data_IF_179667992944
#
_entry.id   IF_179667992944
#
_cell.length_a   1.000
_cell.length_b   1.000
_cell.length_c   1.000
_cell.angle_alpha   90.00
_cell.angle_beta   90.00
_cell.angle_gamma   90.00
#
_symmetry.space_group_name_H-M   'P 1'
#
loop_
_entity.id
_entity.type
_entity.pdbx_description
1 polymer ?
#
# COMPACT_ATOMS: atom_id res chain seq x y z
N UNK A 1 -26.27 -45.05 -2.65
CA UNK A 1 -27.30 -46.65 -2.98
C UNK A 1 -27.76 -46.20 -4.17
N UNK A 2 -27.65 -46.93 -5.45
CA UNK A 2 -28.39 -46.71 -6.82
C UNK A 2 -29.43 -47.51 -6.41
N UNK A 3 -30.80 -46.99 -7.18
CA UNK A 3 -32.00 -47.99 -7.22
C UNK A 3 -31.71 -49.20 -7.90
N UNK A 4 -32.01 -50.41 -7.52
CA UNK A 4 -32.10 -51.37 -8.20
C UNK A 4 -33.42 -51.33 -8.84
N UNK A 5 -33.63 -50.65 -10.16
CA UNK A 5 -35.09 -50.85 -10.51
C UNK A 5 -34.46 -51.23 -12.48
N UNK A 6 -34.98 -51.90 -12.61
CA UNK A 6 -35.21 -52.59 -14.45
C UNK A 6 -34.86 -51.52 -15.53
N UNK A 7 -33.81 -51.58 -16.20
CA UNK A 7 -33.71 -50.84 -17.55
C UNK A 7 -34.74 -51.09 -18.42
N UNK A 8 -35.17 -49.90 -18.80
CA UNK A 8 -36.53 -50.16 -19.76
C UNK A 8 -36.14 -48.52 -19.95
N UNK A 9 -37.21 -48.39 -21.37
CA UNK A 9 -37.25 -47.00 -22.73
C UNK A 9 -37.68 -45.93 -22.28
N UNK A 10 -38.20 -46.04 -20.93
CA UNK A 10 -39.02 -45.18 -19.67
C UNK A 10 -37.88 -44.14 -19.08
N UNK A 11 -36.41 -44.85 -18.15
CA UNK A 11 -35.66 -44.48 -17.48
C UNK A 11 -34.93 -43.22 -17.95
N UNK A 12 -35.67 -42.01 -17.97
CA UNK A 12 -35.02 -40.83 -18.45
C UNK A 12 -33.37 -40.88 -17.58
N UNK A 13 -32.49 -40.06 -18.61
CA UNK A 13 -31.20 -40.67 -18.17
C UNK A 13 -30.38 -39.46 -17.31
N UNK A 14 -30.62 -40.31 -15.80
CA UNK A 14 -30.61 -39.10 -14.44
C UNK A 14 -29.11 -38.76 -14.45
N UNK A 15 -29.21 -37.55 -14.89
CA UNK A 15 -27.95 -36.41 -15.39
C UNK A 15 -27.60 -36.48 -13.77
N UNK A 16 -26.18 -36.78 -13.84
CA UNK A 16 -25.78 -36.92 -12.47
C UNK A 16 -26.21 -35.80 -11.73
N UNK A 17 -26.55 -36.10 -10.31
CA UNK A 17 -26.67 -35.06 -8.96
C UNK A 17 -25.58 -34.01 -9.34
N UNK A 18 -25.40 -33.00 -8.51
CA UNK A 18 -24.64 -31.26 -9.34
C UNK A 18 -23.61 -31.76 -7.90
N UNK A 19 -22.49 -31.62 -8.25
CA UNK A 19 -21.35 -31.67 -7.60
C UNK A 19 -21.47 -30.40 -6.26
N UNK A 20 -22.18 -31.49 -5.67
CA UNK A 20 -22.03 -29.93 -4.00
C UNK A 20 -20.60 -29.48 -3.77
N UNK A 21 -20.76 -28.28 -4.23
CA UNK A 21 -19.41 -27.86 -3.69
C UNK A 21 -19.78 -27.44 -2.42
N UNK A 22 -19.50 -27.78 -1.27
CA UNK A 22 -19.97 -27.07 0.11
C UNK A 22 -20.26 -25.82 -0.13
N UNK A 23 -21.78 -25.73 0.75
CA UNK A 23 -22.36 -24.26 0.26
C UNK A 23 -21.52 -23.18 2.04
N UNK A 24 -20.61 -24.43 2.41
CA UNK A 24 -19.77 -23.84 3.90
C UNK A 24 -18.22 -24.05 2.94
N UNK A 25 -17.96 -23.30 2.37
CA UNK A 25 -16.31 -23.18 1.64
C UNK A 25 -15.92 -21.83 2.85
N UNK A 26 -16.12 -21.59 4.11
CA UNK A 26 -15.60 -21.21 5.22
C UNK A 26 -15.40 -21.94 6.49
N UNK A 27 -14.10 -21.96 7.09
CA UNK A 27 -14.22 -22.34 8.03
C UNK A 27 -15.35 -22.36 9.31
N UNK A 28 -16.09 -23.60 9.92
CA UNK A 28 -16.74 -23.31 10.91
C UNK A 28 -16.29 -23.42 12.35
N UNK A 29 -16.59 -22.87 13.41
CA UNK A 29 -16.76 -22.90 15.01
C UNK A 29 -17.44 -23.96 15.64
N UNK A 30 -16.55 -24.38 16.45
CA UNK A 30 -17.46 -25.78 17.38
C UNK A 30 -18.47 -25.31 17.38
N UNK A 31 -19.16 -24.15 17.45
CA UNK A 31 -21.06 -23.78 17.74
C UNK A 31 -21.21 -23.43 15.87
N UNK A 32 -20.88 -23.87 15.03
CA UNK A 32 -21.61 -24.17 13.77
C UNK A 32 -21.41 -22.71 12.80
N UNK A 33 -20.83 -21.30 13.72
CA UNK A 33 -21.01 -20.08 12.96
C UNK A 33 -19.85 -20.12 11.82
N UNK A 34 -19.92 -19.27 10.90
CA UNK A 34 -18.93 -18.67 9.90
C UNK A 34 -17.58 -18.50 10.67
N UNK A 35 -16.73 -18.77 10.56
CA UNK A 35 -15.42 -18.18 10.77
C UNK A 35 -14.53 -17.51 9.49
N UNK A 36 -14.28 -16.27 9.66
CA UNK A 36 -14.04 -15.65 8.32
C UNK A 36 -12.33 -16.10 8.57
N UNK A 37 -11.74 -16.19 7.01
CA UNK A 37 -10.59 -16.88 6.39
C UNK A 37 -9.29 -16.08 7.05
N UNK A 38 -9.33 -15.07 8.16
CA UNK A 38 -8.45 -14.21 8.43
C UNK A 38 -8.29 -13.75 9.25
N UNK A 39 -9.21 -14.52 10.45
CA UNK A 39 -8.93 -14.89 11.50
C UNK A 39 -8.23 -15.96 12.01
N UNK A 40 -6.94 -14.97 13.42
CA UNK A 40 -6.15 -15.92 13.91
C UNK A 40 -6.85 -16.90 14.85
N UNK A 41 -6.07 -18.24 14.90
CA UNK A 41 -6.62 -19.57 15.72
C UNK A 41 -7.18 -19.70 16.88
N UNK A 42 -6.95 -18.63 17.61
CA UNK A 42 -7.38 -17.83 19.18
C UNK A 42 -7.98 -16.94 19.74
N UNK A 43 -8.34 -16.02 18.13
CA UNK A 43 -9.64 -14.91 18.55
C UNK A 43 -10.81 -15.50 18.63
N UNK A 44 -11.37 -16.00 20.38
CA UNK A 44 -13.11 -16.46 20.50
C UNK A 44 -13.74 -15.10 20.52
N UNK A 45 -14.56 -14.59 19.67
CA UNK A 45 -15.93 -13.30 20.17
C UNK A 45 -16.48 -14.03 21.40
N UNK A 46 -15.59 -12.98 22.62
CA UNK A 46 -16.22 -12.82 23.83
C UNK A 46 -17.51 -12.62 23.65
N UNK A 47 -18.58 -13.56 23.73
CA UNK A 47 -20.06 -13.54 23.76
C UNK A 47 -20.60 -12.17 24.96
N UNK A 48 -21.36 -11.42 23.93
CA UNK A 48 -21.79 -10.13 24.70
C UNK A 48 -22.84 -10.64 26.08
N UNK A 49 -22.17 -10.08 26.85
CA UNK A 49 -22.92 -9.95 28.72
C UNK A 49 -22.15 -9.69 29.90
N UNK A 50 -22.01 -8.65 30.25
CA UNK A 50 -21.49 -8.07 31.69
C UNK A 50 -20.53 -7.06 31.28
N UNK A 51 -20.76 -6.40 32.39
CA UNK A 51 -19.90 -4.82 32.43
C UNK A 51 -18.94 -4.66 33.39
N UNK A 52 -17.76 -3.72 33.15
CA UNK A 52 -16.87 -3.18 33.22
C UNK A 52 -15.68 -3.80 34.08
N UNK A 53 -14.78 -2.77 34.77
CA UNK A 53 -13.66 -2.75 35.29
C UNK A 53 -11.78 -2.84 34.43
N UNK A 54 -11.79 -2.16 33.92
CA UNK A 54 -10.09 -1.67 35.20
C UNK A 54 -9.12 -2.72 35.39
N UNK A 55 -7.73 -2.09 35.04
CA UNK A 55 -6.40 -2.25 35.81
C UNK A 55 -5.10 -3.05 34.84
N UNK A 56 -4.20 -2.26 34.10
CA UNK A 56 -2.94 -2.52 34.36
C UNK A 56 -2.41 -3.93 34.63
N UNK A 57 -1.24 -3.60 33.53
CA UNK A 57 0.29 -4.37 33.97
C UNK A 57 0.54 -5.72 34.06
N UNK A 58 1.75 -6.21 33.05
CA UNK A 58 2.97 -6.85 33.76
C UNK A 58 3.14 -8.18 33.52
N UNK A 59 3.91 -8.96 32.69
CA UNK A 59 5.33 -10.07 33.90
C UNK A 59 4.77 -11.39 32.02
N UNK A 60 5.84 -11.08 31.51
CA UNK A 60 7.25 -11.69 30.95
C UNK A 60 7.18 -13.38 31.65
N UNK A 61 7.82 -14.63 31.27
CA UNK A 61 8.67 -15.30 31.75
C UNK A 61 9.26 -16.76 30.66
N UNK A 62 9.55 -16.87 29.00
CA UNK A 62 10.60 -17.47 29.18
C UNK A 62 10.74 -19.38 29.67
N UNK A 63 12.12 -19.44 29.02
CA UNK A 63 11.83 -20.91 28.83
C UNK A 63 11.87 -22.15 27.48
N UNK A 64 12.08 -22.11 26.05
CA UNK A 64 13.49 -22.78 26.14
C UNK A 64 12.64 -23.88 25.78
N UNK A 65 13.20 -24.66 24.59
CA UNK A 65 13.83 -25.18 23.72
C UNK A 65 13.36 -26.98 23.52
N UNK A 66 13.36 -27.04 21.92
CA UNK A 66 14.24 -28.68 21.19
C UNK A 66 13.67 -28.35 20.22
N UNK A 67 14.67 -27.63 18.77
CA UNK A 67 15.35 -28.22 17.99
C UNK A 67 13.85 -28.38 16.98
N UNK A 68 13.98 -27.73 15.58
CA UNK A 68 14.40 -27.89 14.16
C UNK A 68 15.07 -26.57 13.79
N UNK A 69 15.58 -26.66 13.87
CA UNK A 69 17.05 -25.28 12.95
C UNK A 69 16.33 -25.54 10.95
N UNK A 70 16.94 -24.32 10.67
CA UNK A 70 16.50 -23.32 10.70
C UNK A 70 15.65 -22.35 9.66
N UNK A 71 14.89 -21.80 9.48
CA UNK A 71 13.87 -20.32 8.82
C UNK A 71 14.25 -18.91 9.72
N UNK A 72 14.88 -18.31 9.31
CA UNK A 72 15.41 -16.83 10.18
C UNK A 72 14.34 -15.97 10.18
N UNK A 73 13.63 -15.80 11.56
CA UNK A 73 13.10 -15.31 12.10
C UNK A 73 13.73 -13.58 11.93
N UNK A 74 13.61 -12.63 11.25
CA UNK A 74 13.33 -11.50 11.75
C UNK A 74 12.19 -11.19 12.26
N UNK A 75 12.01 -11.09 13.31
CA UNK A 75 11.33 -10.24 14.65
C UNK A 75 10.94 -8.55 14.31
N UNK A 76 10.79 -8.35 13.46
CA UNK A 76 10.76 -6.81 13.43
C UNK A 76 9.18 -6.60 13.66
N UNK A 77 8.55 -6.56 15.14
CA UNK A 77 7.12 -5.96 15.87
C UNK A 77 7.45 -4.62 15.71
N UNK A 78 7.52 -3.69 14.23
CA UNK A 78 6.81 -2.36 13.87
C UNK A 78 6.10 -2.46 13.26
N UNK A 79 5.04 -1.22 13.87
CA UNK A 79 4.07 -0.68 12.99
C UNK A 79 3.19 -1.02 11.62
N UNK A 80 2.31 -1.48 11.41
CA UNK A 80 1.60 -1.79 9.99
C UNK A 80 2.84 -0.98 8.91
N UNK A 81 3.22 0.54 8.92
CA UNK A 81 3.70 1.26 8.05
C UNK A 81 5.51 0.69 8.13
N UNK A 82 5.83 0.54 9.00
CA UNK A 82 7.34 -0.19 9.10
C UNK A 82 7.63 -1.33 8.64
N UNK A 83 6.28 -2.21 8.60
CA UNK A 83 6.37 -3.66 7.40
C UNK A 83 6.26 -3.44 6.37
N UNK A 84 5.56 -2.30 5.79
CA UNK A 84 5.56 -1.80 4.45
C UNK A 84 6.37 -1.20 4.04
N UNK A 85 7.13 -0.48 4.59
CA UNK A 85 8.21 0.00 4.42
C UNK A 85 9.80 -0.77 4.64
N UNK A 86 9.78 -2.03 5.44
CA UNK A 86 10.69 -3.11 5.31
C UNK A 86 10.40 -4.46 4.03
N UNK A 87 9.13 -4.41 3.59
CA UNK A 87 8.99 -5.30 2.26
C UNK A 87 9.16 -4.37 0.99
N UNK A 88 9.11 -3.19 1.06
CA UNK A 88 9.57 -1.88 -0.18
C UNK A 88 11.18 -2.15 -0.15
N UNK A 89 11.91 -2.15 1.09
CA UNK A 89 13.05 -2.37 0.87
C UNK A 89 13.54 -3.06 0.57
N UNK A 90 13.20 -4.52 1.11
CA UNK A 90 13.63 -6.00 0.28
C UNK A 90 13.57 -5.71 -0.99
N UNK A 91 12.27 -5.15 -1.65
CA UNK A 91 12.48 -5.28 -2.88
C UNK A 91 13.02 -4.93 -3.50
N UNK A 92 13.48 -3.77 -3.39
CA UNK A 92 14.52 -3.10 -3.58
C UNK A 92 15.56 -3.39 -3.70
N UNK A 93 16.38 -3.70 -2.75
CA UNK A 93 17.40 -4.41 -2.42
C UNK A 93 17.62 -5.49 -3.39
N UNK A 94 16.33 -6.70 -3.63
CA UNK A 94 16.41 -7.82 -4.63
C UNK A 94 17.10 -7.29 -5.91
N UNK A 95 16.20 -6.18 -6.39
CA UNK A 95 16.56 -5.59 -7.66
C UNK A 95 17.58 -4.80 -7.73
N UNK A 96 18.24 -4.51 -6.63
CA UNK A 96 19.92 -4.23 -6.40
C UNK A 96 20.83 -5.12 -6.90
N UNK A 97 20.32 -5.93 -6.22
CA UNK A 97 21.40 -7.48 -6.12
C UNK A 97 21.26 -7.74 -7.68
N UNK A 98 20.03 -8.05 -7.66
CA UNK A 98 19.63 -8.57 -9.52
C UNK A 98 20.59 -7.84 -10.72
N UNK A 99 20.60 -6.17 -10.36
CA UNK A 99 21.26 -5.44 -10.81
C UNK A 99 23.29 -5.53 -10.95
N UNK A 100 22.99 -5.95 -9.67
CA UNK A 100 24.85 -6.15 -9.66
C UNK A 100 25.93 -7.68 -9.87
N UNK A 101 24.51 -8.66 -10.29
CA UNK A 101 24.97 -9.61 -10.76
C UNK A 101 25.77 -10.06 -11.78
N UNK A 102 26.59 -11.10 -12.65
CA UNK A 102 26.59 -11.29 -14.19
C UNK A 102 25.60 -11.72 -14.47
N UNK A 103 24.57 -11.36 -15.45
CA UNK A 103 23.54 -11.67 -16.26
C UNK A 103 23.69 -12.98 -16.55
N UNK A 104 22.70 -14.06 -16.10
CA UNK A 104 22.52 -15.34 -16.83
C UNK A 104 21.82 -15.34 -18.10
N UNK A 105 22.25 -15.77 -18.94
CA UNK A 105 21.46 -16.16 -20.09
C UNK A 105 19.99 -16.57 -19.62
N UNK A 106 19.23 -15.51 -20.59
CA UNK A 106 17.78 -15.36 -20.05
C UNK A 106 17.08 -14.49 -19.17
N UNK A 107 18.06 -13.45 -18.18
CA UNK A 107 17.87 -12.28 -17.12
C UNK A 107 17.59 -11.24 -18.11
N UNK A 108 16.69 -10.19 -18.69
CA UNK A 108 16.07 -9.66 -19.86
C UNK A 108 16.23 -8.24 -18.74
N UNK A 109 17.43 -6.86 -18.85
CA UNK A 109 17.15 -5.71 -18.34
C UNK A 109 15.46 -5.02 -18.02
N UNK A 110 15.95 -4.54 -17.25
CA UNK A 110 14.48 -3.36 -16.69
C UNK A 110 14.20 -2.77 -17.52
N UNK A 111 13.93 -3.30 -18.88
CA UNK A 111 13.48 -2.14 -20.02
C UNK A 111 11.93 -1.80 -19.37
N UNK A 112 11.42 -0.69 -19.48
CA UNK A 112 10.64 0.46 -19.18
C UNK A 112 9.54 -0.36 -20.03
N UNK A 113 8.55 -0.69 -19.55
CA UNK A 113 7.86 -2.26 -20.40
C UNK A 113 5.88 -1.15 -19.82
N UNK A 114 5.90 -0.43 -20.98
CA UNK A 114 4.61 0.37 -21.01
C UNK A 114 4.20 -0.01 -22.52
N UNK A 115 4.62 -0.44 -23.18
CA UNK A 115 4.18 -1.10 -24.46
C UNK A 115 4.59 -2.77 -25.12
N UNK A 116 3.89 -3.73 -24.84
CA UNK A 116 4.01 -5.52 -24.64
C UNK A 116 2.58 -5.78 -24.14
N UNK A 117 1.35 -5.26 -23.98
CA UNK A 117 0.63 -6.04 -23.70
C UNK A 117 -0.42 -6.74 -25.22
N UNK A 118 0.05 -6.61 -25.89
CA UNK A 118 -0.21 -7.28 -27.49
C UNK A 118 -0.19 -8.72 -27.72
N UNK A 119 0.68 -8.95 -26.85
CA UNK A 119 1.07 -10.41 -27.07
C UNK A 119 1.01 -11.42 -26.18
N UNK A 120 0.18 -11.43 -25.15
CA UNK A 120 -0.59 -12.38 -23.96
C UNK A 120 -2.33 -12.42 -24.72
N UNK A 121 -2.64 -13.60 -24.70
CA UNK A 121 -3.61 -14.23 -25.48
C UNK A 121 -5.18 -13.53 -24.55
N UNK A 122 -5.50 -12.38 -25.26
CA UNK A 122 -6.25 -11.28 -24.91
C UNK A 122 -7.54 -11.71 -23.62
N UNK A 123 -7.33 -11.65 -22.67
CA UNK A 123 -8.29 -11.90 -21.59
C UNK A 123 -9.53 -11.26 -21.52
N UNK A 124 -10.28 -12.37 -21.59
CA UNK A 124 -11.79 -11.95 -22.23
C UNK A 124 -12.57 -10.83 -21.89
N UNK A 125 -11.66 -10.52 -20.45
CA UNK A 125 -12.72 -9.54 -18.96
C UNK A 125 -11.92 -8.33 -19.78
N UNK A 126 -10.96 -7.89 -20.23
CA UNK A 126 -10.05 -6.68 -20.75
C UNK A 126 -10.10 -6.48 -22.23
N UNK A 127 -10.97 -7.32 -23.02
CA UNK A 127 -11.17 -6.82 -24.80
C UNK A 127 -11.72 -5.59 -24.81
N UNK A 128 -11.59 -5.02 -26.18
CA UNK A 128 -12.36 -4.00 -26.38
C UNK A 128 -13.68 -4.25 -26.78
N UNK A 129 -13.88 -5.69 -27.04
CA UNK A 129 -15.65 -6.34 -26.65
C UNK A 129 -16.24 -6.17 -25.56
N UNK A 130 -15.63 -6.34 -24.60
CA UNK A 130 -16.21 -6.46 -23.17
C UNK A 130 -16.11 -4.90 -23.09
N UNK A 131 -15.50 -3.96 -22.90
CA UNK A 131 -15.75 -2.57 -22.99
C UNK A 131 -16.89 -2.24 -23.80
N UNK A 132 -17.12 -2.36 -24.92
CA UNK A 132 -17.98 -2.60 -25.41
C UNK A 132 -19.76 -2.37 -25.17
N UNK A 133 -19.60 -3.63 -24.06
CA UNK A 133 -20.33 -4.56 -23.72
C UNK A 133 -20.89 -3.59 -22.36
N UNK A 134 -20.39 -3.28 -21.99
CA UNK A 134 -20.34 -2.38 -20.27
C UNK A 134 -21.00 -0.48 -20.22
N UNK A 135 -20.24 -0.03 -21.92
CA UNK A 135 -20.91 1.59 -22.14
C UNK A 135 -22.24 1.49 -23.07
N UNK A 136 -22.45 0.02 -24.02
CA UNK A 136 -23.85 0.00 -24.50
C UNK A 136 -25.01 0.16 -23.62
N UNK A 137 -24.78 -0.34 -22.10
CA UNK A 137 -25.96 -0.45 -21.10
C UNK A 137 -26.01 0.69 -20.58
N UNK A 138 -24.70 1.43 -20.36
CA UNK A 138 -24.80 2.99 -19.98
C UNK A 138 -25.43 4.09 -20.82
N UNK A 139 -25.37 3.41 -21.70
CA UNK A 139 -26.37 4.75 -23.35
C UNK A 139 -27.57 3.93 -22.83
N UNK A 140 -27.98 4.97 -22.00
CA UNK A 140 -29.85 5.09 -22.00
C UNK A 140 -30.07 6.32 -23.14
N UNK A 141 -30.81 6.49 -24.09
CA UNK A 141 -30.31 6.78 -25.87
C UNK A 141 -30.46 8.13 -25.38
N UNK A 142 -29.07 8.71 -25.23
CA UNK A 142 -28.63 10.21 -25.51
C UNK A 142 -28.34 10.37 -27.03
N UNK A 143 -29.08 11.51 -27.32
CA UNK A 143 -28.96 11.99 -28.76
C UNK A 143 -27.39 11.98 -29.06
N UNK A 144 -27.06 11.59 -30.64
CA UNK A 144 -26.01 11.53 -31.36
C UNK A 144 -25.30 13.48 -31.70
N UNK A 145 -24.69 13.64 -31.45
CA UNK A 145 -24.12 15.12 -31.17
C UNK A 145 -24.25 15.87 -32.55
N UNK A 146 -25.87 16.56 -32.50
CA UNK A 146 -26.37 17.43 -33.27
C UNK A 146 -25.01 18.90 -33.50
N UNK A 147 -24.80 18.38 -34.24
CA UNK A 147 -24.16 20.38 -34.89
C UNK A 147 -24.58 21.90 -34.44
N UNK A 148 -24.22 22.64 -33.82
CA UNK A 148 -24.48 23.78 -32.58
C UNK A 148 -25.90 24.47 -32.82
N UNK A 149 -26.65 24.23 -32.88
CA UNK A 149 -28.21 24.54 -32.81
C UNK A 149 -28.05 25.63 -32.10
N UNK A 150 -28.23 26.70 -33.24
CA UNK A 150 -28.55 28.31 -32.73
C UNK A 150 -28.81 28.57 -31.44
N UNK A 151 -28.64 28.97 -30.25
CA UNK A 151 -29.41 29.35 -29.14
C UNK A 151 -30.82 29.34 -29.13
N UNK A 152 -31.77 28.34 -28.69
CA UNK A 152 -32.81 28.15 -28.59
C UNK A 152 -33.21 29.32 -27.59
N UNK A 153 -33.70 30.13 -27.65
CA UNK A 153 -34.28 31.23 -27.18
C UNK A 153 -35.23 30.87 -25.83
N UNK A 154 -34.37 30.71 -24.75
CA UNK A 154 -34.57 30.53 -23.39
C UNK A 154 -36.61 30.84 -23.24
N UNK A 155 -37.22 31.83 -24.01
CA UNK A 155 -38.15 32.32 -23.55
C UNK A 155 -39.55 31.57 -24.58
N UNK A 156 -39.12 30.19 -25.58
CA UNK A 156 -40.01 29.54 -26.14
C UNK A 156 -39.96 28.16 -24.85
N UNK A 157 -39.26 28.29 -24.03
CA UNK A 157 -39.38 26.83 -23.32
C UNK A 157 -40.27 26.81 -22.34
N UNK A 158 -40.74 25.76 -21.87
CA UNK A 158 -42.01 24.85 -21.34
C UNK A 158 -41.42 25.30 -19.92
N UNK A 159 -42.35 26.06 -19.14
CA UNK A 159 -41.95 26.21 -17.79
C UNK A 159 -41.19 25.16 -16.61
N UNK A 160 -41.51 23.50 -16.86
CA UNK A 160 -40.45 23.02 -16.91
C UNK A 160 -39.20 22.92 -17.46
N UNK A 161 -39.23 23.06 -18.85
CA UNK A 161 -37.78 23.18 -19.00
C UNK A 161 -36.66 24.22 -18.70
N UNK A 162 -37.44 25.32 -18.58
CA UNK A 162 -36.87 26.25 -18.51
C UNK A 162 -36.51 26.08 -16.50
N UNK A 163 -37.39 25.70 -15.31
CA UNK A 163 -36.69 24.92 -13.98
C UNK A 163 -35.26 23.93 -14.69
N UNK A 164 -35.58 23.14 -15.75
CA UNK A 164 -34.63 22.07 -15.52
C UNK A 164 -32.88 22.48 -15.95
N UNK A 165 -32.87 23.42 -16.83
CA UNK A 165 -31.46 24.52 -17.32
C UNK A 165 -31.27 25.11 -15.95
N UNK A 166 -32.17 25.78 -15.87
CA UNK A 166 -31.77 26.50 -14.37
C UNK A 166 -30.89 25.94 -12.94
N UNK A 167 -31.79 24.85 -13.05
CA UNK A 167 -31.11 23.55 -11.77
C UNK A 167 -30.44 23.16 -12.45
N UNK A 168 -29.83 22.64 -13.47
CA UNK A 168 -28.74 22.37 -14.61
C UNK A 168 -27.90 23.24 -13.62
N UNK A 169 -28.22 24.65 -14.41
CA UNK A 169 -26.90 25.58 -14.22
C UNK A 169 -26.93 26.15 -12.42
N UNK A 170 -27.72 25.71 -11.63
CA UNK A 170 -27.12 25.51 -10.34
C UNK A 170 -26.60 24.77 -9.66
N UNK A 171 -26.30 23.64 -10.55
CA UNK A 171 -25.49 22.32 -10.30
C UNK A 171 -24.06 22.62 -11.12
N UNK A 172 -23.98 23.08 -11.79
CA UNK A 172 -22.78 23.37 -12.51
C UNK A 172 -22.32 24.95 -11.91
N UNK A 173 -23.02 25.73 -11.34
CA UNK A 173 -22.12 26.83 -10.33
C UNK A 173 -21.84 26.13 -9.39
N UNK A 174 -22.64 25.66 -8.80
CA UNK A 174 -22.08 24.39 -7.67
C UNK A 174 -20.91 23.67 -7.20
N UNK A 175 -20.73 23.24 -8.42
CA UNK A 175 -19.36 22.63 -8.91
C UNK A 175 -18.31 23.41 -9.26
N UNK A 176 -18.65 24.54 -10.09
CA UNK A 176 -17.38 25.13 -9.96
C UNK A 176 -17.19 26.10 -8.56
N UNK A 177 -17.84 26.29 -7.52
CA UNK A 177 -17.36 27.10 -6.82
C UNK A 177 -17.05 25.81 -5.80
N UNK A 178 -17.17 24.38 -5.66
CA UNK A 178 -16.96 23.49 -4.87
C UNK A 178 -15.44 23.42 -5.33
N UNK A 179 -15.61 23.30 -6.59
CA UNK A 179 -13.94 23.08 -7.66
C UNK A 179 -12.71 24.02 -7.16
N UNK A 180 -13.27 25.64 -7.01
CA UNK A 180 -12.91 26.80 -6.48
C UNK A 180 -12.70 26.71 -4.97
N UNK A 181 -12.97 25.35 -4.15
CA UNK A 181 -12.41 25.87 -2.88
C UNK A 181 -13.71 26.69 -1.75
N UNK A 182 -14.94 27.36 -2.54
CA UNK A 182 -15.72 28.27 -2.05
C UNK A 182 -16.88 27.39 -1.12
N UNK A 183 -17.02 26.29 -1.61
CA UNK A 183 -18.22 25.30 -0.64
C UNK A 183 -17.62 25.09 0.68
N UNK A 184 -18.30 24.82 1.98
CA UNK A 184 -17.90 24.86 3.46
C UNK A 184 -17.01 23.34 3.31
N UNK A 185 -17.99 22.27 2.26
CA UNK A 185 -17.35 21.00 1.71
C UNK A 185 -15.62 20.86 1.64
N UNK A 186 -15.79 21.91 0.55
CA UNK A 186 -14.40 22.06 -0.02
C UNK A 186 -13.08 22.87 0.91
N UNK A 187 -13.57 23.86 1.70
CA UNK A 187 -12.80 24.87 2.66
C UNK A 187 -12.00 23.60 3.99
N UNK A 188 -13.43 22.59 4.16
CA UNK A 188 -13.18 21.99 4.75
C UNK A 188 -12.12 20.88 5.11
N UNK A 189 -12.22 20.27 3.63
CA UNK A 189 -11.20 19.97 2.96
C UNK A 189 -9.54 19.96 2.67
N UNK A 190 -9.40 21.89 2.45
CA UNK A 190 -8.52 22.41 2.01
C UNK A 190 -7.56 22.48 3.73
N UNK A 191 -8.87 23.27 4.49
CA UNK A 191 -8.47 22.93 6.10
C UNK A 191 -7.68 21.65 6.54
N UNK A 192 -8.26 20.64 5.98
CA UNK A 192 -7.43 19.17 6.60
C UNK A 192 -6.02 18.95 5.97
N UNK A 193 -6.31 19.32 4.42
CA UNK A 193 -4.78 19.19 3.84
C UNK A 193 -3.79 20.18 4.61
N UNK A 194 -4.46 21.36 4.98
CA UNK A 194 -3.35 22.65 5.41
C UNK A 194 -2.73 22.09 6.84
N UNK A 195 -3.51 21.23 7.76
CA UNK A 195 -3.06 20.65 8.88
C UNK A 195 -2.15 19.55 8.15
N UNK A 196 -2.30 18.57 7.30
CA UNK A 196 -1.29 17.91 7.13
C UNK A 196 0.15 18.22 6.86
N UNK A 197 -0.17 19.80 5.93
CA UNK A 197 0.98 20.25 5.07
C UNK A 197 1.99 20.50 6.06
N UNK A 198 1.20 21.25 7.62
CA UNK A 198 1.60 21.91 8.09
C UNK A 198 2.84 20.55 9.50
N UNK A 199 1.97 19.68 9.62
CA UNK A 199 2.46 18.67 10.27
C UNK A 199 4.05 18.47 9.20
N UNK A 200 3.40 17.87 8.11
CA UNK A 200 4.99 17.58 7.47
C UNK A 200 5.81 18.47 7.42
N UNK A 201 5.66 19.78 7.74
CA UNK A 201 6.62 21.07 7.47
C UNK A 201 7.33 21.23 8.67
N UNK A 202 6.75 20.84 9.54
CA UNK A 202 7.07 20.36 11.01
C UNK A 202 7.92 19.45 11.49
N UNK A 203 7.38 18.32 10.72
CA UNK A 203 8.29 17.33 10.94
C UNK A 203 9.53 17.46 10.18
N UNK A 204 9.56 18.03 8.23
CA UNK A 204 10.90 18.43 8.06
C UNK A 204 11.52 19.02 8.43
N UNK A 205 11.35 20.48 9.31
CA UNK A 205 12.09 21.25 10.18
C UNK A 205 12.84 20.55 11.47
N UNK A 206 12.00 19.61 12.48
CA UNK A 206 12.61 19.23 13.00
C UNK A 206 13.80 17.93 12.87
N UNK A 207 13.33 17.40 11.60
CA UNK A 207 14.41 16.65 11.01
C UNK A 207 15.40 17.02 10.58
N UNK A 208 15.51 18.54 9.60
CA UNK A 208 16.72 19.48 9.31
C UNK A 208 17.68 20.05 10.64
N UNK A 209 16.45 20.28 11.58
CA UNK A 209 17.35 21.19 13.18
C UNK A 209 18.21 19.75 13.31
N UNK A 210 17.64 18.68 13.71
CA UNK A 210 18.21 17.45 14.76
C UNK A 210 19.34 16.88 13.47
N UNK A 211 18.88 17.33 12.24
CA UNK A 211 20.40 17.18 10.94
C UNK A 211 21.58 17.65 11.81
N UNK A 212 21.41 19.32 11.61
CA UNK A 212 22.47 19.90 12.05
C UNK A 212 23.12 19.93 13.50
N UNK A 213 22.67 19.33 13.85
CA UNK A 213 22.68 19.42 15.27
C UNK A 213 23.81 18.25 15.29
N UNK A 214 23.12 17.00 14.87
CA UNK A 214 23.95 15.71 14.46
C UNK A 214 25.07 15.83 13.84
N UNK A 215 25.54 16.78 13.09
CA UNK A 215 26.57 17.24 11.82
C UNK A 215 27.40 17.79 12.60
N UNK A 216 27.07 18.78 13.46
CA UNK A 216 27.88 19.85 14.39
C UNK A 216 28.40 19.15 15.43
N UNK A 217 27.59 18.10 16.20
CA UNK A 217 28.21 17.04 16.85
C UNK A 217 29.13 16.23 16.16
N UNK A 218 28.78 16.05 15.10
CA UNK A 218 29.78 14.83 14.33
C UNK A 218 31.24 15.89 14.07
N UNK A 219 30.96 17.16 13.34
CA UNK A 219 32.08 17.99 13.21
C UNK A 219 33.18 18.12 14.52
N UNK A 220 32.65 18.60 15.74
CA UNK A 220 33.20 18.80 16.86
C UNK A 220 33.92 17.29 16.97
N UNK A 221 33.26 16.51 16.81
CA UNK A 221 33.67 14.78 17.64
C UNK A 221 35.09 14.59 16.63
N UNK A 222 34.68 14.66 15.07
CA UNK A 222 35.39 14.54 14.18
C UNK A 222 37.10 15.23 14.59
N UNK A 223 36.62 16.44 14.59
CA UNK A 223 37.74 17.65 14.91
C UNK A 223 38.75 17.36 16.48
N UNK A 224 37.68 16.99 17.11
CA UNK A 224 38.59 16.56 18.29
C UNK A 224 39.51 15.11 18.23
N UNK A 225 38.69 14.26 17.04
CA UNK A 225 39.56 13.21 16.91
C UNK A 225 40.83 13.49 15.97
N UNK A 226 40.60 14.28 15.10
CA UNK A 226 41.97 15.02 14.50
C UNK A 226 43.07 15.29 15.30
N UNK A 227 42.49 16.50 16.17
CA UNK A 227 43.09 17.10 17.24
C UNK A 227 44.29 16.03 17.87
N UNK A 228 43.42 14.93 18.22
CA UNK A 228 44.34 13.53 19.47
C UNK A 228 45.19 12.80 18.11
N UNK A 229 45.15 12.70 17.27
CA UNK A 229 45.67 12.15 16.24
C UNK A 229 47.19 12.94 15.78
N UNK A 230 46.91 14.36 15.03
CA UNK A 230 47.81 15.03 15.41
C UNK A 230 48.77 14.95 16.48
N UNK A 231 48.23 15.18 18.23
CA UNK A 231 49.23 15.21 18.91
C UNK A 231 49.95 13.95 19.29
N UNK A 232 49.32 12.44 18.54
CA UNK A 232 50.10 11.40 18.85
C UNK A 232 50.86 10.82 17.87
N UNK A 233 51.13 11.68 16.71
CA UNK A 233 51.85 11.71 15.59
C UNK A 233 53.25 12.49 15.57
N UNK A 234 52.84 13.79 16.60
CA UNK A 234 53.83 14.76 16.91
C UNK A 234 54.37 13.92 17.92
N UNK A 235 53.84 13.46 18.75
CA UNK A 235 54.26 12.50 19.77
C UNK A 235 55.33 11.74 19.26
N UNK A 236 54.75 10.56 18.57
CA UNK A 236 55.93 10.12 17.63
C UNK A 236 57.06 10.14 16.81
N UNK A 237 56.84 11.32 15.94
CA UNK A 237 58.11 12.02 15.11
C UNK A 237 58.90 12.52 16.30
N UNK A 238 58.71 13.03 17.65
CA UNK A 238 59.42 14.16 18.45
C UNK A 238 60.50 12.81 19.08
N UNK A 239 60.47 11.54 18.63
CA UNK A 239 61.60 10.58 19.49
C UNK A 239 62.76 9.92 18.96
N UNK A 240 62.86 10.41 17.24
CA UNK A 240 64.02 9.79 16.21
C UNK A 240 64.91 11.13 16.76
N UNK A 241 65.49 12.06 16.81
CA UNK A 241 66.13 12.85 16.56
C UNK A 241 67.23 13.42 17.51
N UNK A 242 67.01 12.13 18.25
CA UNK A 242 68.42 12.16 19.92
C UNK A 242 69.25 11.04 19.61
N UNK A 243 69.84 10.65 18.58
CA UNK A 243 70.67 9.54 18.53
C UNK A 243 71.83 10.31 17.04
N UNK A 244 72.11 11.07 16.92
CA UNK A 244 73.95 11.54 16.24
C UNK A 244 74.57 12.25 17.60
N UNK A 245 75.40 11.98 18.24
CA UNK A 245 76.05 12.57 18.56
C UNK A 245 76.76 12.12 20.16
N UNK A 246 78.55 10.92 19.78
CA UNK A 246 79.03 10.34 20.61
C UNK A 246 79.94 9.58 20.21
N UNK A 247 80.74 10.81 19.07
CA UNK A 247 82.13 10.64 18.71
C UNK A 247 83.14 10.94 19.94
N UNK A 248 83.89 9.59 20.06
CA UNK A 248 85.25 9.70 21.16
C UNK A 248 85.51 8.26 21.73
N UNK A 249 86.51 7.58 21.78
CA UNK A 249 87.80 8.08 21.51
C UNK A 249 88.60 6.75 21.56
#
# INVERSE_FOLDING_TARGET
MAPRGRGGKFSKPTRGGGKHFSRDLQPLDKDGNQMGLWREPGDQIKSSGDEDSSSEEESSEESSEDESKPIEQSTAAGTREERRAAAKAKKAAALKKRGQGPAQPGDLPPSDSEESDNDLPANPNHTAKSRSQTLKNVEEPAAEPKKPAKVKDISQLSRREREAVQAQQARERYQKLHAEGKTDEAKADLARLAIIREQREAERLRKLAEKEEKDEQAKERADAAKEREDRMRAAASGKTAKKVGGKKK
#
